data_IF_632416082058
#
_entry.id   IF_632416082058
#
_cell.length_a   1.000
_cell.length_b   1.000
_cell.length_c   1.000
_cell.angle_alpha   90.00
_cell.angle_beta   90.00
_cell.angle_gamma   90.00
#
_symmetry.space_group_name_H-M   'P 1'
#
loop_
_entity.id
_entity.type
_entity.pdbx_description
1 polymer ?
#
# COMPACT_ATOMS: atom_id res chain seq x y z
N UNK A 1 -32.94 44.83 -10.52
CA UNK A 1 -32.22 44.33 -9.86
C UNK A 1 -32.84 42.69 -8.93
N UNK A 2 -34.34 42.61 -8.62
CA UNK A 2 -34.60 41.62 -8.25
C UNK A 2 -35.00 40.21 -9.11
N UNK A 3 -34.32 39.74 -10.04
CA UNK A 3 -34.63 38.37 -10.56
C UNK A 3 -33.38 37.93 -10.64
N UNK A 4 -32.04 38.76 -10.60
CA UNK A 4 -31.06 38.16 -10.52
C UNK A 4 -30.33 37.77 -9.36
N UNK A 5 -31.09 38.18 -7.88
CA UNK A 5 -30.99 37.82 -6.98
C UNK A 5 -31.77 36.89 -6.65
N UNK A 6 -32.51 36.35 -6.92
CA UNK A 6 -34.01 35.42 -6.99
C UNK A 6 -32.90 34.04 -7.67
N UNK A 7 -32.44 34.37 -8.57
CA UNK A 7 -31.41 33.39 -9.90
C UNK A 7 -30.48 32.97 -8.32
N UNK A 8 -29.52 33.66 -8.36
CA UNK A 8 -28.35 33.32 -7.19
C UNK A 8 -28.88 32.82 -5.77
N UNK A 9 -29.93 33.27 -5.17
CA UNK A 9 -30.91 32.31 -4.30
C UNK A 9 -31.18 30.55 -4.70
N UNK A 10 -31.84 30.69 -5.44
CA UNK A 10 -31.84 29.54 -6.12
C UNK A 10 -31.17 28.76 -6.26
N UNK A 11 -29.58 28.88 -7.03
CA UNK A 11 -28.92 28.35 -7.18
C UNK A 11 -27.66 28.11 -5.83
N UNK A 12 -27.81 29.06 -4.93
CA UNK A 12 -27.15 28.80 -3.71
C UNK A 12 -28.17 27.72 -2.82
N UNK A 13 -29.65 27.81 -2.95
CA UNK A 13 -30.12 26.74 -2.69
C UNK A 13 -30.62 25.24 -2.50
N UNK A 14 -30.14 25.11 -4.71
CA UNK A 14 -29.78 23.93 -4.92
C UNK A 14 -28.51 23.28 -4.15
N UNK A 15 -27.41 24.10 -4.87
CA UNK A 15 -26.15 23.98 -3.38
C UNK A 15 -26.13 23.27 -2.91
N UNK A 16 -26.65 24.02 -1.67
CA UNK A 16 -26.53 23.51 -0.17
C UNK A 16 -27.75 22.21 0.13
N UNK A 17 -28.61 21.97 -0.83
CA UNK A 17 -29.26 21.14 -0.33
C UNK A 17 -28.66 19.63 -1.61
N UNK A 18 -27.78 20.08 -2.47
CA UNK A 18 -27.16 18.86 -2.89
C UNK A 18 -26.07 18.65 -1.82
N UNK A 19 -25.53 19.38 -0.97
CA UNK A 19 -24.02 19.18 -0.24
C UNK A 19 -24.29 18.72 1.09
N UNK A 20 -25.89 18.78 1.60
CA UNK A 20 -26.61 18.11 2.97
C UNK A 20 -26.83 16.43 2.07
N UNK A 21 -27.78 16.35 0.46
CA UNK A 21 -27.70 15.05 0.26
C UNK A 21 -26.90 14.04 0.39
N UNK A 22 -25.32 15.05 0.19
CA UNK A 22 -23.79 14.21 -0.05
C UNK A 22 -23.38 13.74 1.43
N UNK A 23 -23.68 14.96 2.09
CA UNK A 23 -23.67 14.72 3.81
C UNK A 23 -24.21 13.51 4.74
N UNK A 24 -25.10 13.45 4.19
CA UNK A 24 -26.47 12.29 4.29
C UNK A 24 -26.02 10.86 4.06
N UNK A 25 -25.78 10.58 2.62
CA UNK A 25 -24.75 9.83 2.10
C UNK A 25 -23.95 9.53 2.44
N UNK A 26 -22.84 10.58 2.76
CA UNK A 26 -21.31 9.43 3.58
C UNK A 26 -21.91 9.04 5.04
N UNK A 27 -23.03 9.76 6.18
CA UNK A 27 -23.18 9.46 7.19
C UNK A 27 -23.80 8.13 7.39
N UNK A 28 -24.65 7.51 5.93
CA UNK A 28 -25.00 6.23 6.08
C UNK A 28 -24.07 5.34 5.72
N UNK A 29 -23.07 5.57 4.74
CA UNK A 29 -21.39 4.76 4.55
C UNK A 29 -21.02 4.66 5.98
N UNK A 30 -20.76 5.48 6.60
CA UNK A 30 -20.73 5.56 8.28
C UNK A 30 -20.94 4.82 9.09
N UNK A 31 -22.28 4.83 9.12
CA UNK A 31 -22.96 4.20 10.04
C UNK A 31 -23.37 2.45 9.36
N UNK A 32 -22.81 1.90 7.86
CA UNK A 32 -22.98 0.60 7.73
C UNK A 32 -21.83 0.31 7.83
N UNK A 33 -20.39 0.43 8.41
CA UNK A 33 -19.10 0.07 8.48
C UNK A 33 -19.28 -1.44 8.70
N UNK A 34 -18.70 -2.00 8.34
CA UNK A 34 -18.36 -3.45 8.39
C UNK A 34 -17.02 -3.54 8.89
N UNK A 35 -17.12 -4.64 9.94
CA UNK A 35 -15.72 -5.16 10.66
C UNK A 35 -14.86 -6.27 9.84
N UNK A 36 -13.50 -5.66 9.43
CA UNK A 36 -12.80 -6.74 8.57
C UNK A 36 -12.72 -8.04 9.24
N UNK A 37 -12.56 -8.77 8.25
CA UNK A 37 -12.37 -10.29 9.32
C UNK A 37 -11.04 -9.95 9.35
N UNK A 38 -10.66 -10.37 11.54
CA UNK A 38 -8.88 -9.83 12.29
C UNK A 38 -8.31 -11.05 12.13
N UNK A 39 -8.64 -12.33 11.71
CA UNK A 39 -7.86 -13.70 11.46
C UNK A 39 -7.14 -13.84 10.47
N UNK A 40 -7.50 -13.10 9.08
CA UNK A 40 -7.48 -14.02 7.87
C UNK A 40 -6.37 -13.86 7.47
N UNK A 41 -4.99 -13.08 8.38
CA UNK A 41 -3.57 -13.67 7.76
C UNK A 41 -2.90 -14.83 8.56
N UNK A 42 -3.83 -15.24 9.83
CA UNK A 42 -3.34 -16.15 10.52
C UNK A 42 -1.87 -15.35 11.63
N UNK A 43 -1.14 -16.07 12.22
CA UNK A 43 0.01 -15.76 13.10
C UNK A 43 -0.51 -15.37 14.18
N UNK A 44 0.27 -14.13 15.23
CA UNK A 44 -0.22 -13.97 16.32
C UNK A 44 -0.17 -12.13 15.82
N UNK A 45 -0.70 -11.94 16.53
CA UNK A 45 -0.89 -10.14 16.63
C UNK A 45 -0.33 -9.12 17.68
N UNK A 46 0.67 -8.34 17.29
CA UNK A 46 1.79 -7.47 17.91
C UNK A 46 0.57 -5.86 17.69
N UNK A 47 1.51 -4.77 18.50
CA UNK A 47 1.07 -3.68 18.42
C UNK A 47 2.53 -2.61 18.34
N UNK A 48 3.05 -2.19 17.63
CA UNK A 48 4.30 -1.29 17.77
C UNK A 48 3.79 0.14 18.23
N UNK A 49 4.08 0.86 19.35
CA UNK A 49 4.10 2.17 19.97
C UNK A 49 5.02 2.96 18.66
N UNK A 50 4.84 3.97 17.65
CA UNK A 50 5.41 4.48 17.21
C UNK A 50 5.41 5.85 17.23
N UNK A 51 5.56 7.39 17.29
CA UNK A 51 5.86 8.06 17.04
C UNK A 51 4.52 8.97 16.99
N UNK A 52 3.64 8.40 15.68
CA UNK A 52 2.43 8.84 15.15
C UNK A 52 1.40 8.00 16.07
N UNK A 53 1.72 6.85 16.09
CA UNK A 53 0.54 6.06 16.92
C UNK A 53 0.89 4.54 16.67
N UNK A 54 0.15 3.36 17.16
CA UNK A 54 0.10 2.49 17.18
C UNK A 54 0.24 1.95 15.53
N UNK A 55 1.32 0.91 15.23
CA UNK A 55 1.43 0.14 13.97
C UNK A 55 1.48 -1.29 14.44
N UNK A 56 0.31 -1.81 13.96
CA UNK A 56 -0.46 -3.01 13.72
C UNK A 56 0.52 -4.25 12.86
N UNK A 57 0.96 -5.38 13.32
CA UNK A 57 1.58 -6.16 12.54
C UNK A 57 1.11 -7.63 12.87
N UNK A 58 1.25 -8.40 12.09
CA UNK A 58 1.29 -9.75 12.31
C UNK A 58 2.67 -10.62 12.41
N UNK A 59 3.00 -11.48 13.50
CA UNK A 59 4.36 -12.29 13.01
C UNK A 59 3.73 -13.58 13.28
N UNK A 60 4.96 -14.68 12.86
CA UNK A 60 4.84 -16.32 13.04
C UNK A 60 6.32 -16.85 12.83
N UNK A 61 6.21 -17.88 13.34
CA UNK A 61 7.60 -19.01 12.96
C UNK A 61 8.54 -19.10 14.27
N UNK A 62 9.61 -19.70 13.75
CA UNK A 62 10.19 -19.84 15.44
C UNK A 62 10.87 -18.34 15.53
N UNK A 63 11.50 -18.06 16.33
CA UNK A 63 12.31 -16.85 16.82
C UNK A 63 13.39 -16.82 16.40
N UNK A 64 14.05 -17.96 16.29
CA UNK A 64 15.70 -18.18 16.09
C UNK A 64 15.87 -18.20 14.26
N UNK A 65 14.72 -18.07 13.72
CA UNK A 65 14.77 -18.60 12.24
C UNK A 65 14.87 -17.06 11.54
N UNK A 66 15.32 -16.39 10.34
CA UNK A 66 15.76 -15.70 9.86
C UNK A 66 14.24 -14.65 10.19
N UNK A 67 14.33 -13.52 10.03
CA UNK A 67 13.63 -12.58 9.83
C UNK A 67 12.53 -12.29 8.07
N UNK A 68 11.84 -12.18 8.02
CA UNK A 68 11.15 -11.53 7.01
C UNK A 68 10.17 -11.13 7.35
N UNK A 69 10.36 -9.66 6.72
CA UNK A 69 9.25 -8.38 6.79
C UNK A 69 8.28 -8.21 5.57
N UNK A 70 7.26 -8.70 5.76
CA UNK A 70 6.10 -8.55 4.64
C UNK A 70 5.37 -6.71 4.52
N UNK A 71 5.66 -6.10 3.15
CA UNK A 71 5.45 -4.59 3.51
C UNK A 71 3.99 -4.31 2.03
N UNK A 72 2.75 -4.18 2.49
CA UNK A 72 1.58 -4.06 1.58
C UNK A 72 2.11 -2.92 1.30
N UNK A 73 1.15 -3.20 -0.61
CA UNK A 73 1.30 -1.78 -1.25
C UNK A 73 0.62 -0.81 -0.26
N UNK A 74 -0.21 0.60 -1.33
CA UNK A 74 -0.75 1.77 -0.78
C UNK A 74 -1.45 2.09 -1.41
N UNK A 75 -2.43 2.09 -0.93
CA UNK A 75 -3.73 2.43 -1.85
C UNK A 75 -4.99 1.73 -0.78
N UNK A 76 -6.81 2.33 -1.28
CA UNK A 76 -7.66 1.98 -0.27
C UNK A 76 -8.27 0.65 0.01
N UNK A 77 -8.21 -0.01 0.91
CA UNK A 77 -8.68 -1.06 1.56
C UNK A 77 -7.12 -1.96 1.64
N UNK A 78 -5.80 -1.18 1.16
CA UNK A 78 -4.52 -2.18 1.30
C UNK A 78 -4.06 -2.50 2.83
N UNK A 79 -3.49 -3.44 3.03
CA UNK A 79 -3.11 -4.04 4.83
C UNK A 79 -2.35 -5.42 4.27
N UNK A 80 -1.36 -5.74 5.30
CA UNK A 80 -1.06 -7.14 5.35
C UNK A 80 -1.45 -8.24 4.99
N UNK A 81 -3.13 -8.07 4.92
CA UNK A 81 -3.99 -9.02 4.06
C UNK A 81 -3.83 -9.34 2.80
N UNK A 82 -2.65 -8.66 2.05
CA UNK A 82 -2.53 -9.14 0.47
C UNK A 82 -1.09 -10.39 0.33
N UNK A 83 -0.81 -10.73 1.87
CA UNK A 83 0.50 -11.40 1.88
C UNK A 83 -0.16 -12.83 2.26
N UNK A 84 -1.57 -13.04 2.25
CA UNK A 84 -2.72 -14.19 2.64
C UNK A 84 -2.23 -15.64 2.36
N UNK A 85 -1.25 -15.66 0.89
CA UNK A 85 -0.97 -16.69 0.17
C UNK A 85 0.77 -17.12 0.44
N UNK A 86 1.20 -16.16 1.16
CA UNK A 86 2.26 -15.99 1.34
C UNK A 86 2.78 -15.91 2.80
N UNK A 87 2.53 -15.71 3.85
CA UNK A 87 2.94 -14.97 4.82
C UNK A 87 3.28 -16.85 5.96
N UNK A 88 2.29 -17.23 5.41
CA UNK A 88 2.04 -18.85 6.53
C UNK A 88 2.76 -19.58 5.62
N UNK A 89 3.17 -19.66 4.56
CA UNK A 89 3.86 -20.72 3.46
C UNK A 89 5.88 -19.77 4.16
N UNK A 90 5.99 -18.98 4.08
CA UNK A 90 7.06 -18.04 5.06
C UNK A 90 7.77 -18.67 6.46
N UNK A 91 6.51 -18.30 6.91
CA UNK A 91 6.63 -18.37 8.31
C UNK A 91 7.43 -20.16 9.02
N UNK A 92 6.93 -21.08 8.12
CA UNK A 92 7.45 -22.23 8.34
C UNK A 92 8.99 -22.19 8.06
N UNK A 93 9.85 -21.64 7.82
CA UNK A 93 11.16 -21.78 7.73
C UNK A 93 11.81 -20.08 7.72
N UNK A 94 11.42 -18.84 8.21
CA UNK A 94 11.41 -17.62 8.53
C UNK A 94 10.20 -16.98 9.56
N UNK A 95 11.14 -16.50 10.75
CA UNK A 95 10.38 -15.81 11.56
C UNK A 95 9.77 -14.25 10.78
N UNK A 96 8.67 -14.14 10.24
CA UNK A 96 7.64 -13.43 9.54
C UNK A 96 6.67 -12.58 10.50
N UNK A 97 6.50 -11.29 9.83
CA UNK A 97 6.53 -10.34 10.03
C UNK A 97 5.64 -9.71 8.91
N UNK A 98 4.46 -8.93 9.20
CA UNK A 98 3.54 -8.23 8.24
C UNK A 98 2.66 -7.47 8.67
N UNK A 99 3.84 -6.47 8.49
CA UNK A 99 3.04 -4.68 9.03
C UNK A 99 1.80 -3.94 8.42
N UNK A 100 1.19 -3.73 8.69
CA UNK A 100 0.02 -2.55 8.54
C UNK A 100 0.79 -1.36 8.73
N UNK A 101 0.83 -1.01 7.49
CA UNK A 101 1.41 0.77 7.67
C UNK A 101 0.80 1.40 8.61
N UNK A 102 1.14 3.19 8.98
CA UNK A 102 0.53 4.13 9.35
C UNK A 102 -0.38 4.28 8.80
N UNK A 103 -2.19 4.49 8.99
CA UNK A 103 -3.28 5.27 8.08
C UNK A 103 -3.62 4.11 7.12
N UNK A 104 -3.16 2.67 7.36
CA UNK A 104 -3.73 1.75 7.04
C UNK A 104 -3.88 0.48 7.46
N UNK A 105 -4.66 -0.76 7.25
CA UNK A 105 -4.82 -1.60 8.19
C UNK A 105 -5.70 -1.15 9.46
N UNK A 106 -5.21 -1.98 10.17
CA UNK A 106 -5.24 -2.25 11.47
C UNK A 106 -4.46 -0.52 12.56
N UNK A 107 -3.25 -0.17 11.82
CA UNK A 107 -2.73 0.53 12.53
C UNK A 107 -3.51 1.77 12.57
N UNK A 108 -3.14 2.99 13.51
CA UNK A 108 -3.69 3.98 13.69
C UNK A 108 -3.70 4.95 12.26
N UNK A 109 -5.05 5.81 11.98
CA UNK A 109 -4.90 6.56 11.05
C UNK A 109 -5.16 7.72 11.54
N UNK A 110 -4.34 8.48 12.27
CA UNK A 110 -4.08 10.02 12.69
C UNK A 110 -4.44 11.42 11.49
N UNK A 111 -5.35 11.83 11.49
CA UNK A 111 -5.63 13.30 11.06
C UNK A 111 -4.70 13.85 10.74
N UNK A 112 -3.70 14.18 11.68
CA UNK A 112 -2.83 14.94 11.48
C UNK A 112 -1.02 14.41 11.02
N UNK A 113 -0.90 13.01 10.97
CA UNK A 113 0.45 12.51 10.46
C UNK A 113 0.70 13.12 9.05
N UNK A 114 2.11 13.72 9.24
CA UNK A 114 2.50 14.08 7.92
C UNK A 114 3.20 12.86 6.87
N UNK A 115 1.57 12.37 6.21
CA UNK A 115 1.77 10.97 5.61
C UNK A 115 2.21 11.68 4.33
N UNK A 116 3.88 11.39 4.25
CA UNK A 116 4.92 11.30 2.94
C UNK A 116 5.90 9.65 2.72
N UNK A 117 6.64 10.08 1.75
CA UNK A 117 7.38 8.80 1.62
C UNK A 117 8.45 8.56 2.58
N UNK A 118 8.82 9.79 3.05
CA UNK A 118 9.94 9.70 4.28
C UNK A 118 9.54 9.59 5.59
N UNK A 119 8.14 9.58 5.97
CA UNK A 119 7.44 9.10 6.93
C UNK A 119 7.38 7.50 6.78
N UNK A 120 6.83 6.50 6.26
CA UNK A 120 7.10 5.32 5.47
C UNK A 120 8.51 4.92 5.56
N UNK A 121 9.78 5.50 5.23
CA UNK A 121 10.77 5.03 5.30
C UNK A 121 11.14 5.34 6.87
N UNK A 122 11.12 6.23 7.12
CA UNK A 122 11.02 6.00 9.17
C UNK A 122 10.62 5.37 9.77
N UNK A 123 9.35 4.83 9.63
CA UNK A 123 8.52 3.86 10.04
C UNK A 123 8.98 2.27 9.88
N UNK A 124 9.32 2.14 8.58
CA UNK A 124 10.39 0.75 8.21
C UNK A 124 11.42 1.02 8.97
N UNK A 125 12.10 1.52 9.23
CA UNK A 125 13.17 1.68 9.70
C UNK A 125 12.88 1.47 11.22
N UNK A 126 12.41 1.74 11.69
CA UNK A 126 12.43 1.70 13.38
C UNK A 126 11.59 0.85 13.51
N UNK A 127 11.01 0.22 12.85
CA UNK A 127 10.05 -1.58 12.80
C UNK A 127 11.17 -2.56 12.74
N UNK A 128 11.74 -2.02 11.95
CA UNK A 128 13.40 -3.43 11.36
C UNK A 128 14.25 -2.93 12.86
N UNK A 129 14.39 -1.94 13.31
CA UNK A 129 15.40 -1.70 14.37
C UNK A 129 14.91 -2.31 15.87
N UNK A 130 13.22 -2.13 16.01
CA UNK A 130 12.97 -2.22 17.27
C UNK A 130 12.10 -3.19 17.61
N UNK A 131 11.12 -3.38 16.55
CA UNK A 131 10.59 -5.15 16.86
C UNK A 131 11.28 -6.22 16.35
N UNK A 132 12.05 -5.83 14.94
CA UNK A 132 12.41 -7.22 14.37
C UNK A 132 13.87 -7.33 15.03
N UNK A 133 14.71 -6.32 15.55
CA UNK A 133 15.96 -6.38 16.14
C UNK A 133 17.36 -7.23 15.89
N UNK A 134 17.06 -7.73 14.03
CA UNK A 134 18.22 -8.20 13.64
C UNK A 134 18.00 -7.86 12.14
N UNK A 135 18.82 -7.81 11.10
CA UNK A 135 18.94 -7.69 9.66
C UNK A 135 18.17 -8.87 9.15
N UNK A 136 17.00 -8.33 8.19
CA UNK A 136 15.78 -9.15 7.19
C UNK A 136 15.71 -8.79 6.17
N UNK A 137 15.35 -9.95 5.67
CA UNK A 137 14.33 -10.28 4.25
C UNK A 137 13.72 -8.97 4.51
N UNK A 138 13.54 -8.18 3.28
CA UNK A 138 12.40 -7.15 3.08
C UNK A 138 11.69 -7.83 1.70
N UNK A 139 10.15 -8.01 1.62
CA UNK A 139 9.12 -7.87 0.75
C UNK A 139 7.86 -6.72 1.02
N UNK A 140 8.09 -5.96 -0.43
CA UNK A 140 7.24 -5.39 -0.44
C UNK A 140 6.73 -4.90 -1.76
N UNK A 141 5.55 -4.50 -1.69
CA UNK A 141 4.69 -4.24 -3.22
C UNK A 141 4.26 -2.67 -3.37
N UNK A 142 4.95 -2.36 -4.79
CA UNK A 142 4.52 -1.14 -5.29
C UNK A 142 5.50 0.27 -4.73
N UNK A 143 4.51 0.98 -4.62
CA UNK A 143 5.08 2.45 -3.70
C UNK A 143 6.29 1.57 -2.65
N UNK A 144 5.13 0.99 -2.02
CA UNK A 144 6.24 0.49 -0.82
C UNK A 144 7.28 -0.31 -0.71
N UNK A 145 7.63 -1.13 -1.82
CA UNK A 145 8.75 -1.49 -2.15
C UNK A 145 10.00 -0.06 -2.69
N UNK A 146 9.28 1.08 -2.95
CA UNK A 146 10.39 2.08 -3.16
C UNK A 146 10.61 2.22 -2.13
N UNK A 147 9.91 2.22 -0.58
CA UNK A 147 9.66 2.77 0.58
C UNK A 147 11.06 1.93 1.04
N UNK A 148 11.42 0.45 0.99
CA UNK A 148 12.24 -0.77 1.25
C UNK A 148 13.37 -0.56 0.77
N UNK A 149 13.43 -0.08 -0.43
CA UNK A 149 14.80 0.22 -1.08
C UNK A 149 15.37 1.09 -0.30
N UNK A 150 14.73 2.14 -0.35
CA UNK A 150 15.13 3.63 0.68
C UNK A 150 15.48 3.22 1.80
N UNK A 151 14.90 2.49 2.67
CA UNK A 151 15.18 2.32 3.55
C UNK A 151 16.50 1.46 3.68
N UNK A 152 16.75 0.45 3.10
CA UNK A 152 17.62 -0.47 2.73
C UNK A 152 18.98 0.73 2.07
N UNK A 153 18.77 1.35 1.45
CA UNK A 153 19.88 1.98 1.19
C UNK A 153 20.58 3.25 2.19
N UNK A 154 19.68 3.50 2.94
CA UNK A 154 19.81 4.66 4.18
C UNK A 154 20.35 3.91 5.29
N UNK A 155 19.84 2.97 5.87
CA UNK A 155 20.31 1.90 6.92
C UNK A 155 20.88 0.33 6.51
N UNK A 156 21.64 0.11 5.87
CA UNK A 156 22.08 -1.44 5.36
C UNK A 156 21.94 -1.95 6.16
N UNK A 157 22.23 -1.62 7.20
CA UNK A 157 22.54 -2.99 8.50
C UNK A 157 21.17 -3.56 8.89
N UNK A 158 20.23 -2.54 8.68
CA UNK A 158 18.67 -3.26 8.54
C UNK A 158 18.36 -4.29 7.90
N UNK A 159 18.87 -4.95 6.61
CA UNK A 159 18.44 -4.98 5.41
C UNK A 159 19.66 -6.13 4.93
N UNK A 160 18.93 -7.18 5.12
CA UNK A 160 19.66 -8.52 4.30
C UNK A 160 19.25 -8.48 2.99
N UNK A 161 18.13 -8.44 2.36
CA UNK A 161 18.01 -9.09 1.10
C UNK A 161 16.30 -7.97 0.78
N UNK A 162 16.01 -7.95 -0.35
CA UNK A 162 15.24 -7.20 -1.11
C UNK A 162 14.02 -8.33 -2.14
N UNK A 163 12.90 -8.17 -1.59
CA UNK A 163 12.41 -8.78 -3.00
C UNK A 163 10.91 -8.17 -2.91
N UNK A 164 11.27 -6.84 -4.16
CA UNK A 164 10.20 -5.86 -4.60
C UNK A 164 9.49 -6.12 -5.68
N UNK A 165 8.37 -6.18 -5.43
CA UNK A 165 7.12 -6.56 -6.18
C UNK A 165 6.38 -5.50 -6.88
N UNK A 166 6.80 -5.25 -8.34
CA UNK A 166 6.29 -3.90 -9.03
C UNK A 166 7.00 -2.87 -8.12
N UNK A 167 8.26 -2.92 -8.32
CA UNK A 167 8.11 -1.37 -7.41
C UNK A 167 7.47 0.07 -8.37
N UNK A 168 7.57 1.10 -7.63
CA UNK A 168 7.08 2.47 -8.03
C UNK A 168 8.43 3.16 -7.90
N UNK A 169 8.50 4.40 -8.45
CA UNK A 169 9.86 5.36 -8.20
C UNK A 169 11.05 5.92 -9.13
N UNK A 170 10.59 4.32 -9.85
CA UNK A 170 11.61 4.72 -11.08
C UNK A 170 11.08 4.96 -12.80
N UNK A 171 9.69 5.78 -12.69
CA UNK A 171 9.08 6.14 -13.43
C UNK A 171 7.58 7.06 -12.60
N UNK A 172 6.54 6.95 -13.62
CA UNK A 172 5.38 7.85 -12.93
C UNK A 172 4.84 8.31 -11.68
N UNK A 173 5.71 7.69 -10.64
CA UNK A 173 5.21 8.04 -9.06
C UNK A 173 6.73 8.38 -8.74
N UNK A 174 7.50 9.08 -9.70
CA UNK A 174 8.60 9.65 -9.03
C UNK A 174 8.95 11.24 -8.61
N UNK A 175 7.69 11.85 -9.33
CA UNK A 175 7.76 13.22 -8.60
C UNK A 175 6.67 13.77 -7.45
N UNK A 176 7.13 14.42 -6.57
CA UNK A 176 6.33 15.49 -5.81
C UNK A 176 4.86 16.22 -6.19
N UNK A 177 4.19 16.15 -5.69
CA UNK A 177 3.15 16.99 -5.84
C UNK A 177 3.42 18.39 -6.11
N UNK A 178 3.11 18.76 -7.25
CA UNK A 178 2.61 20.56 -8.11
C UNK A 178 1.70 21.28 -7.20
N UNK A 179 1.37 22.14 -7.59
CA UNK A 179 0.72 23.12 -6.76
C UNK A 179 -0.78 22.24 -7.73
N UNK A 180 -1.28 21.73 -8.52
CA UNK A 180 -2.53 21.06 -8.87
C UNK A 180 -2.52 19.31 -7.97
N UNK A 181 -1.48 18.80 -7.21
CA UNK A 181 -1.39 18.18 -6.37
C UNK A 181 -2.20 18.86 -5.18
N UNK A 182 -0.87 19.69 -4.67
CA UNK A 182 -1.86 20.49 -3.40
C UNK A 182 -3.11 20.87 -3.48
N UNK A 183 -3.72 21.47 -4.64
CA UNK A 183 -5.24 22.07 -4.78
C UNK A 183 -5.68 20.59 -4.64
N UNK A 184 -5.55 19.89 -5.37
CA UNK A 184 -5.93 18.18 -5.50
C UNK A 184 -6.20 17.80 -3.94
N UNK A 185 -5.48 17.86 -3.11
CA UNK A 185 -5.26 16.95 -1.89
C UNK A 185 -6.10 17.65 -0.82
N UNK A 186 -6.17 19.35 -1.23
CA UNK A 186 -7.19 19.79 -0.40
C UNK A 186 -8.68 19.73 -0.76
N UNK A 187 -8.88 19.60 -1.80
CA UNK A 187 -10.37 19.40 -2.35
C UNK A 187 -10.73 17.94 -1.98
N UNK A 188 -9.56 16.96 -1.80
CA UNK A 188 -10.05 15.32 -1.46
C UNK A 188 -10.24 15.56 0.45
N UNK A 189 -9.45 16.47 1.00
CA UNK A 189 -9.59 16.69 2.69
C UNK A 189 -10.98 17.77 2.67
N UNK A 190 -11.91 17.96 1.69
CA UNK A 190 -12.87 18.99 2.22
C UNK A 190 -13.88 17.59 2.85
N UNK A 191 -14.75 17.94 3.95
CA UNK A 191 -15.34 16.70 4.39
C UNK A 191 -16.70 16.26 4.22
N UNK A 192 -16.93 16.94 3.00
CA UNK A 192 -18.09 16.63 2.41
C UNK A 192 -17.79 15.92 0.74
N UNK A 193 -17.41 16.77 0.12
CA UNK A 193 -16.82 16.08 -1.30
C UNK A 193 -15.84 15.45 -1.13
N UNK A 194 -14.71 15.24 -0.68
CA UNK A 194 -13.56 14.52 -0.64
C UNK A 194 -14.08 13.11 0.13
N UNK A 195 -14.86 13.06 0.94
CA UNK A 195 -15.13 11.99 1.91
C UNK A 195 -16.67 11.42 0.62
N UNK A 196 -17.03 12.13 -0.38
CA UNK A 196 -18.31 11.70 -0.81
C UNK A 196 -17.35 10.67 -2.19
N UNK A 197 -16.29 11.52 -2.92
CA UNK A 197 -15.16 10.77 -3.99
C UNK A 197 -14.76 10.16 -3.43
N UNK A 198 -13.94 9.77 -2.27
CA UNK A 198 -13.24 8.29 -1.38
C UNK A 198 -14.69 7.78 -1.09
N UNK A 199 -15.60 7.38 -1.10
CA UNK A 199 -17.18 6.82 -0.58
C UNK A 199 -17.16 6.42 -2.03
N UNK A 200 -17.15 7.07 -3.01
CA UNK A 200 -17.62 6.72 -4.38
C UNK A 200 -16.96 5.35 -4.94
N UNK A 201 -15.20 5.98 -5.05
CA UNK A 201 -14.22 4.86 -5.51
C UNK A 201 -14.33 3.88 -4.52
N UNK A 202 -14.11 3.67 -3.02
CA UNK A 202 -14.06 2.39 -2.20
C UNK A 202 -15.87 2.18 -2.40
N UNK A 203 -16.34 2.44 -3.15
CA UNK A 203 -17.59 1.52 -2.73
C UNK A 203 -17.44 0.19 -3.18
N UNK A 204 -18.73 -0.92 -3.52
CA UNK A 204 -18.02 -2.31 -3.90
C UNK A 204 -18.00 -2.45 -5.02
N UNK A 205 -18.34 -1.70 -5.87
CA UNK A 205 -18.63 -1.54 -7.42
C UNK A 205 -16.92 -1.04 -7.74
N UNK A 206 -16.74 0.39 -7.57
CA UNK A 206 -15.43 0.76 -7.39
C UNK A 206 -14.10 -0.15 -7.20
N UNK A 207 -14.07 -0.85 -5.82
CA UNK A 207 -13.37 -1.57 -5.90
C UNK A 207 -13.11 -3.13 -6.89
N UNK A 208 -14.41 -3.46 -7.27
CA UNK A 208 -14.07 -4.76 -8.23
C UNK A 208 -13.86 -4.55 -9.28
N UNK A 209 -14.31 -3.53 -9.82
CA UNK A 209 -13.91 -2.73 -10.97
C UNK A 209 -12.17 -2.72 -11.17
N UNK A 210 -12.06 -1.61 -10.17
CA UNK A 210 -10.48 -1.51 -9.57
C UNK A 210 -9.88 -3.00 -9.69
N UNK A 211 -10.04 -3.38 -9.06
CA UNK A 211 -9.79 -5.37 -8.78
C UNK A 211 -9.57 -6.00 -10.33
N UNK A 212 -10.63 -5.82 -10.78
CA UNK A 212 -10.80 -6.53 -12.29
C UNK A 212 -9.73 -6.21 -13.45
N UNK A 213 -9.92 -4.84 -12.98
CA UNK A 213 -8.99 -4.15 -14.47
C UNK A 213 -7.43 -3.80 -13.85
N UNK A 214 -7.15 -3.91 -13.07
CA UNK A 214 -5.66 -3.04 -12.75
C UNK A 214 -5.18 -4.25 -11.76
N UNK A 215 -5.55 -4.86 -10.58
CA UNK A 215 -4.50 -5.72 -9.88
C UNK A 215 -4.04 -7.26 -10.32
N UNK A 216 -5.31 -8.08 -10.90
CA UNK A 216 -5.14 -8.85 -11.64
C UNK A 216 -5.81 -9.08 -13.16
N UNK A 217 -4.80 -10.15 -13.93
CA UNK A 217 -4.81 -10.64 -14.81
C UNK A 217 -6.19 -11.40 -15.19
N UNK A 218 -5.77 -12.64 -14.35
CA UNK A 218 -7.38 -13.30 -14.39
C UNK A 218 -8.35 -13.06 -13.07
N UNK A 219 -9.34 -12.45 -13.57
CA UNK A 219 -10.54 -11.49 -13.02
C UNK A 219 -11.35 -12.91 -11.66
N UNK A 220 -11.14 -13.75 -12.07
CA UNK A 220 -11.56 -14.73 -11.27
C UNK A 220 -10.77 -14.41 -9.20
N UNK A 221 -9.77 -14.06 -9.28
CA UNK A 221 -9.29 -13.48 -7.98
C UNK A 221 -10.01 -12.43 -7.59
N UNK A 222 -10.53 -11.43 -8.24
CA UNK A 222 -11.56 -10.53 -7.79
C UNK A 222 -12.60 -10.97 -7.16
N UNK A 223 -12.75 -11.86 -5.74
CA UNK A 223 -13.73 -12.39 -5.66
C UNK A 223 -14.66 -11.51 -4.59
N UNK A 224 -16.03 -11.67 -4.99
CA UNK A 224 -16.72 -11.26 -3.67
C UNK A 224 -16.23 -10.74 -2.44
N UNK A 225 -15.65 -12.17 -1.78
CA UNK A 225 -14.64 -11.98 -0.11
C UNK A 225 -13.95 -10.74 -0.16
N UNK A 226 -13.04 -10.73 -1.32
CA UNK A 226 -11.85 -9.86 -1.34
C UNK A 226 -12.44 -8.58 -1.19
N UNK A 227 -13.55 -8.08 -2.60
CA UNK A 227 -13.82 -6.84 -2.15
C UNK A 227 -14.84 -6.34 -1.28
N UNK A 228 -15.41 -7.23 -0.47
CA UNK A 228 -15.85 -6.60 1.40
C UNK A 228 -14.86 -7.22 1.89
N UNK A 229 -13.82 -7.30 1.90
CA UNK A 229 -12.90 -6.93 2.44
C UNK A 229 -12.14 -5.63 2.52
N UNK A 230 -11.80 -5.22 1.29
CA UNK A 230 -11.05 -4.08 0.85
C UNK A 230 -12.23 -2.71 1.34
N UNK A 231 -13.47 -3.51 1.16
CA UNK A 231 -14.54 -2.10 1.31
C UNK A 231 -14.42 -2.19 2.74
N UNK A 232 -14.91 -3.24 4.09
CA UNK A 232 -14.53 -2.69 5.42
C UNK A 232 -13.16 -2.17 6.02
N UNK A 233 -12.32 -2.30 5.57
CA UNK A 233 -10.77 -1.82 5.49
C UNK A 233 -11.07 -0.84 4.96
N UNK A 234 -11.04 0.04 3.93
CA UNK A 234 -11.55 1.44 3.13
C UNK A 234 -12.31 2.04 4.25
N UNK A 235 -13.36 1.29 4.85
CA UNK A 235 -14.20 2.46 5.57
C UNK A 235 -14.20 2.34 7.41
N UNK A 236 -12.59 2.10 7.41
CA UNK A 236 -12.68 2.04 9.40
C UNK A 236 -12.38 3.73 9.08
N UNK A 237 -12.14 4.02 10.24
CA UNK A 237 -12.30 5.10 11.02
C UNK A 237 -10.91 6.35 10.31
N UNK A 238 -10.74 7.35 9.87
CA UNK A 238 -9.39 8.05 9.34
C UNK A 238 -8.75 6.90 8.07
N UNK A 239 -9.28 5.97 7.11
CA UNK A 239 -9.03 5.32 6.03
C UNK A 239 -8.69 6.32 4.86
N UNK A 240 -9.49 7.52 5.14
CA UNK A 240 -9.31 8.38 3.89
C UNK A 240 -7.79 8.97 3.76
N UNK A 241 -7.19 9.07 5.07
CA UNK A 241 -6.50 10.32 5.20
C UNK A 241 -4.87 9.75 4.72
N UNK A 242 -4.10 8.47 4.78
CA UNK A 242 -3.11 8.40 3.72
C UNK A 242 -3.74 8.24 2.32
N UNK A 243 -4.84 7.24 2.17
CA UNK A 243 -5.39 7.24 0.56
C UNK A 243 -5.03 8.94 0.23
N UNK A 244 -6.06 9.63 0.89
CA UNK A 244 -6.16 11.50 0.06
C UNK A 244 -4.42 11.49 -0.30
N UNK A 245 -3.54 11.35 0.66
CA UNK A 245 -2.05 11.81 0.22
C UNK A 245 -1.40 11.30 -0.61
N UNK A 246 -1.68 9.64 -0.69
CA UNK A 246 -1.38 9.01 -2.02
C UNK A 246 -1.96 9.30 -3.06
N UNK A 247 -3.58 9.78 -3.42
CA UNK A 247 -4.13 10.31 -4.51
C UNK A 247 -3.48 11.44 -5.32
N UNK A 248 -2.88 12.56 -4.42
CA UNK A 248 -2.31 13.74 -4.49
C UNK A 248 -0.92 13.38 -4.47
N UNK A 249 -0.11 12.27 -4.61
CA UNK A 249 1.28 12.37 -4.99
C UNK A 249 2.22 12.54 -3.64
N UNK A 250 1.73 12.66 -2.79
CA UNK A 250 2.46 13.64 -1.22
C UNK A 250 3.27 12.15 -1.02
N UNK A 251 3.01 10.71 -1.15
CA UNK A 251 3.55 9.89 -1.21
C UNK A 251 4.57 8.91 -2.00
N UNK A 252 4.85 10.15 -3.34
CA UNK A 252 5.43 9.43 -4.50
C UNK A 252 7.27 10.09 -4.06
N UNK A 253 8.16 9.27 -4.26
CA UNK A 253 9.50 8.92 -4.21
C UNK A 253 9.94 8.90 -5.16
N UNK A 254 11.33 9.35 -5.80
CA UNK A 254 11.48 8.83 -7.09
C UNK A 254 13.26 7.82 -5.95
N UNK A 255 13.04 6.77 -6.56
CA UNK A 255 14.39 5.76 -6.03
C UNK A 255 15.45 5.50 -7.24
N UNK A 256 15.06 6.26 -8.15
CA UNK A 256 16.63 5.88 -9.20
C UNK A 256 18.58 6.14 -8.74
N UNK A 257 18.34 7.23 -7.90
CA UNK A 257 19.76 6.93 -7.00
C UNK A 257 20.13 5.99 -6.01
N UNK A 258 18.65 6.14 -5.39
CA UNK A 258 18.53 4.73 -4.12
C UNK A 258 19.13 3.37 -4.85
N UNK A 259 18.66 3.42 -5.78
CA UNK A 259 18.71 1.81 -6.84
C UNK A 259 20.16 1.51 -7.36
N UNK A 260 20.69 2.50 -7.83
CA UNK A 260 21.65 2.58 -8.11
C UNK A 260 22.99 2.21 -6.79
N UNK A 261 22.35 2.75 -5.78
CA UNK A 261 23.55 2.85 -4.62
C UNK A 261 23.55 1.40 -4.09
N UNK A 262 22.17 0.55 -3.91
CA UNK A 262 21.49 -0.37 -3.28
C UNK A 262 22.58 -1.68 -3.29
N UNK A 263 22.94 -1.77 -2.31
CA UNK A 263 24.35 -3.38 -2.39
C UNK A 263 23.71 -4.71 -1.75
N UNK A 264 22.35 -4.58 -0.94
CA UNK A 264 21.90 -5.73 -1.00
C UNK A 264 21.51 -6.49 -2.09
N UNK A 265 21.26 -8.10 -2.12
CA UNK A 265 20.69 -8.83 -2.92
C UNK A 265 19.47 -8.32 -3.29
N UNK A 266 19.09 -7.81 -4.29
CA UNK A 266 17.47 -7.43 -5.04
C UNK A 266 17.08 -8.43 -6.15
N UNK A 267 16.21 -8.76 -5.12
CA UNK A 267 15.26 -9.39 -6.64
C UNK A 267 13.65 -8.44 -6.80
N UNK A 268 13.36 -8.30 -8.44
CA UNK A 268 12.62 -7.53 -8.63
C UNK A 268 11.41 -9.05 -9.13
N UNK A 269 10.18 -8.74 -8.34
CA UNK A 269 8.67 -9.55 -9.14
C UNK A 269 7.95 -8.87 -9.60
N UNK A 270 7.77 -9.03 -10.93
CA UNK A 270 6.68 -8.26 -12.14
C UNK A 270 5.93 -9.18 -12.75
N UNK A 271 4.81 -9.00 -12.58
CA UNK A 271 3.87 -9.23 -13.74
C UNK A 271 3.84 -8.77 -15.22
N UNK A 272 3.78 -9.40 -16.39
CA UNK A 272 4.39 -8.97 -17.57
C UNK A 272 2.95 -8.09 -18.43
N UNK A 273 2.02 -8.25 -17.72
CA UNK A 273 1.01 -7.81 -18.35
C UNK A 273 -0.01 -6.89 -17.09
N UNK A 274 0.83 -6.08 -16.08
CA UNK A 274 0.68 -4.71 -15.52
C UNK A 274 0.93 -3.63 -16.15
N UNK A 275 -0.18 -3.01 -16.19
CA UNK A 275 -0.71 -1.86 -17.22
C UNK A 275 -0.21 -0.29 -15.89
N UNK A 276 -0.61 -0.57 -14.56
CA UNK A 276 -0.50 0.50 -13.74
C UNK A 276 0.83 0.71 -13.45
N UNK A 277 2.09 0.16 -13.55
CA UNK A 277 3.19 0.22 -13.62
C UNK A 277 4.02 -0.75 -14.63
N UNK A 278 4.47 -0.68 -15.59
CA UNK A 278 4.83 -1.17 -17.14
C UNK A 278 6.14 -1.77 -16.92
N UNK A 279 6.18 -3.14 -17.46
CA UNK A 279 7.54 -3.89 -17.51
C UNK A 279 8.76 -2.90 -17.80
N UNK A 280 8.68 -2.30 -18.59
CA UNK A 280 10.09 -1.25 -19.72
C UNK A 280 10.18 -0.54 -17.92
N UNK A 281 9.96 0.10 -16.53
CA UNK A 281 10.35 0.41 -15.62
C UNK A 281 11.05 -0.38 -14.77
N UNK A 282 10.87 -1.87 -15.09
CA UNK A 282 11.98 -3.00 -14.76
C UNK A 282 13.06 -3.00 -14.98
N UNK A 283 13.22 -3.00 -16.25
CA UNK A 283 14.29 -2.31 -17.51
C UNK A 283 15.43 -1.60 -17.01
N UNK A 284 14.89 -0.33 -16.25
CA UNK A 284 15.06 0.77 -15.81
C UNK A 284 16.00 0.82 -15.08
N UNK A 285 15.14 0.02 -13.74
CA UNK A 285 15.90 -0.38 -12.83
C UNK A 285 17.19 -1.39 -12.82
N UNK A 286 16.66 -2.09 -13.65
CA UNK A 286 17.87 -2.98 -13.83
C UNK A 286 19.18 -2.59 -14.65
N UNK A 287 18.98 -1.62 -15.28
CA UNK A 287 20.06 -0.66 -15.80
C UNK A 287 20.97 0.23 -14.60
N UNK A 288 20.23 0.84 -14.20
CA UNK A 288 20.80 1.33 -12.25
C UNK A 288 21.45 0.37 -11.76
N UNK A 289 20.82 -0.53 -11.79
CA UNK A 289 21.19 -1.43 -10.66
C UNK A 289 21.42 -3.27 -10.81
N UNK A 290 23.05 -3.46 -12.62
CA UNK A 290 22.67 -4.95 -12.60
C UNK A 290 22.94 -5.75 -12.16
N UNK A 291 23.18 -6.06 -10.44
CA UNK A 291 22.80 -6.80 -9.39
C UNK A 291 22.02 -7.56 -9.43
N UNK A 292 20.99 -6.52 -9.34
CA UNK A 292 19.42 -6.88 -9.24
C UNK A 292 18.75 -7.91 -10.16
N UNK A 293 18.08 -8.63 -9.76
CA UNK A 293 17.47 -10.22 -10.66
C UNK A 293 16.10 -9.80 -11.16
N UNK A 294 15.95 -10.37 -12.22
CA UNK A 294 13.97 -9.85 -12.69
C UNK A 294 13.82 -11.18 -12.71
N UNK A 295 12.66 -11.42 -12.22
CA UNK A 295 11.24 -12.49 -12.13
C UNK A 295 10.17 -11.71 -12.56
N UNK A 296 9.60 -12.69 -13.77
CA UNK A 296 8.76 -12.48 -14.67
C UNK A 296 7.83 -13.45 -14.76
N UNK A 297 5.96 -12.61 -13.87
CA UNK A 297 4.90 -13.16 -14.50
C UNK A 297 4.77 -13.59 -15.37
N UNK A 298 4.39 -14.42 -16.28
CA UNK A 298 3.16 -14.17 -17.12
C UNK A 298 1.74 -14.18 -16.78
N UNK A 299 0.85 -13.97 -17.78
CA UNK A 299 -0.23 -13.72 -17.34
C UNK A 299 -0.93 -13.51 -15.62
N UNK A 300 -0.11 -12.35 -15.64
CA UNK A 300 -0.44 -11.49 -14.52
C UNK A 300 0.06 -9.98 -14.56
N UNK A 301 -1.06 -9.50 -13.78
CA UNK A 301 -0.84 -7.97 -13.58
C UNK A 301 0.21 -7.70 -12.31
N UNK A 302 -0.41 -7.10 -11.18
CA UNK A 302 0.42 -6.40 -10.29
C UNK A 302 0.51 -7.62 -8.95
N UNK A 303 -0.04 -8.32 -9.17
CA UNK A 303 -0.55 -9.21 -7.65
C UNK A 303 0.26 -10.64 -8.31
N UNK A 304 1.29 -10.51 -8.23
CA UNK A 304 1.78 -12.15 -8.56
C UNK A 304 1.87 -12.75 -7.23
N UNK A 305 2.28 -12.44 -6.24
CA UNK A 305 2.12 -13.22 -5.09
C UNK A 305 0.63 -14.07 -4.62
N UNK A 306 -0.59 -13.48 -5.16
CA UNK A 306 -1.45 -14.04 -5.32
C UNK A 306 -2.11 -14.94 -6.80
N UNK A 307 -1.36 -14.65 -8.05
CA UNK A 307 -2.53 -15.23 -9.45
C UNK A 307 -1.21 -16.08 -9.49
N UNK A 308 0.48 -15.98 -9.10
CA UNK A 308 1.12 -17.28 -8.82
C UNK A 308 1.60 -17.81 -7.45
N UNK A 309 1.10 -17.55 -6.54
CA UNK A 309 1.16 -17.93 -5.27
C UNK A 309 2.58 -18.65 -4.84
N UNK A 310 2.14 -20.25 -5.75
CA UNK A 310 3.38 -21.30 -5.49
C UNK A 310 4.61 -20.91 -6.17
N UNK A 311 4.56 -20.36 -7.23
CA UNK A 311 5.97 -19.87 -7.94
C UNK A 311 6.33 -18.79 -6.94
N UNK A 312 5.72 -17.96 -7.32
CA UNK A 312 5.83 -16.68 -5.59
C UNK A 312 6.86 -17.11 -4.46
N UNK A 313 6.00 -18.07 -4.16
CA UNK A 313 6.67 -18.45 -2.45
C UNK A 313 7.70 -19.13 -2.41
N UNK A 314 8.24 -19.99 -3.80
CA UNK A 314 9.65 -20.72 -4.14
C UNK A 314 10.29 -19.73 -4.17
N UNK A 315 9.98 -18.58 -5.41
CA UNK A 315 11.19 -17.30 -5.49
C UNK A 315 11.23 -16.74 -4.21
N UNK A 316 10.34 -16.59 -3.55
CA UNK A 316 10.72 -15.76 -1.79
C UNK A 316 12.04 -16.59 -1.30
N UNK A 317 11.77 -17.78 -0.97
CA UNK A 317 12.52 -18.78 -0.25
C UNK A 317 14.05 -18.12 -0.83
N UNK A 318 14.23 -18.25 -2.49
CA UNK A 318 15.23 -18.22 -2.88
C UNK A 318 16.14 -17.00 -2.76
N UNK A 319 15.00 -15.83 -2.73
CA UNK A 319 15.89 -14.22 -2.28
C UNK A 319 16.20 -14.20 -1.36
N UNK A 320 15.55 -14.58 -0.08
CA UNK A 320 15.28 -14.25 1.09
C UNK A 320 16.54 -15.24 2.03
N UNK A 321 17.09 -15.83 1.23
CA UNK A 321 18.25 -17.23 1.72
C UNK A 321 19.19 -16.14 2.39
N UNK A 322 19.99 -16.55 3.65
CA UNK A 322 20.76 -15.56 3.59
C UNK A 322 21.88 -15.76 3.01
N UNK A 323 23.25 -14.39 2.65
CA UNK A 323 24.03 -14.62 1.95
C UNK A 323 25.03 -15.26 2.64
N UNK A 324 25.91 -16.71 2.64
CA UNK A 324 26.91 -17.63 2.91
C UNK A 324 28.23 -16.31 2.95
#
# INVERSE_FOLDING_TARGET
MGRLHKLWKGLAAGGAAGVAALAAANAAVARDRKEPETGALGGEAGAYPWEHGQVFYRHAGAEAAPPVVFVHAVGAGARSFMWRRNFEPASRHSRAYAVDLLGFGYSDKPATAPYSADLYVALLKDFLRDVVGRPAGVVAHSLSAAYAARAAAESPELVDSLLLVSPTGAGGASARPGMTGAAFYGLLHSPVLGTSFYNAMTSERGLRDYARQQLFYNKRFATPRLVAHYYAVSHLPGAQHAVTAYLSGYLNTDIRETFERLRQPTTLAWGRQDTANPIEHAGHLLRLNPRARLELFDRCRQMPQEEHADRFNALLRDALRPSD
#
